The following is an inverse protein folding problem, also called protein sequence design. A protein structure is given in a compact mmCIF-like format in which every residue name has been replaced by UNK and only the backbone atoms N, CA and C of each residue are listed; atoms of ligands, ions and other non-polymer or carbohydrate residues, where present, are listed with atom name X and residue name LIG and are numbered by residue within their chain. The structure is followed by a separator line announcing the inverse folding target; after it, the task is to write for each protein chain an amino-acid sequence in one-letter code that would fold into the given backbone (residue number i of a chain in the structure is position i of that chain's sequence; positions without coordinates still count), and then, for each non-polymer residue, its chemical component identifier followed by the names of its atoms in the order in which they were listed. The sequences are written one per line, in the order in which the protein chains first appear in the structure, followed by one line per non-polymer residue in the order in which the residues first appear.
data_IF_838155666800
#
_entry.id   IF_838155666800
#
_cell.length_a   1.000
_cell.length_b   1.000
_cell.length_c   1.000
_cell.angle_alpha   90.00
_cell.angle_beta   90.00
_cell.angle_gamma   90.00
#
_symmetry.space_group_name_H-M   'P 1'
#
loop_
_entity.id
_entity.type
_entity.pdbx_description
1 polymer ?
#
# COMPACT_ATOMS: atom_id res chain seq x y z
N UNK A 1 -5.81 6.30 -3.57
CA UNK A 1 -5.04 7.24 -3.16
C UNK A 1 -4.33 7.58 -2.42
N UNK A 2 -4.25 6.09 -1.46
CA UNK A 2 -2.95 5.76 -0.75
C UNK A 2 -1.87 5.79 -1.32
N UNK A 3 -0.61 6.01 -0.71
CA UNK A 3 0.74 5.85 -0.58
C UNK A 3 1.91 5.72 0.43
N UNK A 4 2.76 6.15 0.08
CA UNK A 4 3.40 6.50 0.87
C UNK A 4 3.31 7.54 2.16
N UNK A 5 2.81 8.37 1.69
CA UNK A 5 2.07 9.73 2.07
C UNK A 5 1.03 8.94 3.68
N UNK A 6 0.45 7.43 3.21
CA UNK A 6 -0.09 6.79 4.28
C UNK A 6 0.11 5.42 4.54
N UNK A 7 1.31 5.32 3.95
CA UNK A 7 1.76 3.82 4.64
C UNK A 7 3.58 4.15 4.43
N UNK A 8 4.14 4.70 4.66
CA UNK A 8 5.74 4.52 4.72
C UNK A 8 6.59 3.48 5.37
N UNK A 9 5.99 2.76 5.40
CA UNK A 9 6.55 1.87 5.90
C UNK A 9 6.57 0.84 5.00
N UNK A 10 5.38 0.09 3.99
CA UNK A 10 4.77 -0.25 3.46
C UNK A 10 5.42 -0.05 1.77
N UNK A 11 5.95 1.33 1.67
CA UNK A 11 6.58 2.48 0.72
C UNK A 11 7.86 1.52 0.58
N UNK A 12 8.71 0.67 1.48
CA UNK A 12 9.87 0.19 1.89
C UNK A 12 10.89 1.05 2.57
N UNK A 13 10.77 2.49 2.89
CA UNK A 13 11.67 3.28 3.67
C UNK A 13 11.40 3.89 5.00
N UNK A 14 11.96 3.35 5.70
CA UNK A 14 12.44 3.47 7.38
C UNK A 14 13.31 2.86 7.64
N UNK A 15 14.44 3.59 7.01
CA UNK A 15 15.63 2.97 7.30
C UNK A 15 16.25 1.63 7.01
N UNK A 16 15.15 0.91 6.80
CA UNK A 16 15.39 -0.40 6.08
C UNK A 16 16.61 -0.90 5.32
N UNK A 17 17.68 -1.92 5.55
CA UNK A 17 18.56 -1.88 4.06
C UNK A 17 17.84 -3.09 3.48
N UNK A 18 16.62 -3.77 3.50
CA UNK A 18 15.84 -4.42 2.82
C UNK A 18 14.27 -4.25 2.84
N UNK A 19 14.00 -3.92 1.47
CA UNK A 19 12.73 -3.96 1.46
C UNK A 19 11.54 -5.20 1.19
N UNK A 20 11.00 -5.33 2.47
CA UNK A 20 9.91 -6.10 2.31
C UNK A 20 8.43 -5.84 1.50
N UNK A 21 7.88 -6.87 0.83
CA UNK A 21 6.48 -6.60 0.47
C UNK A 21 5.91 -7.26 1.81
N UNK A 22 4.78 -6.54 2.34
CA UNK A 22 3.97 -6.51 3.46
C UNK A 22 2.72 -7.41 2.73
N UNK A 23 2.52 -8.28 3.73
CA UNK A 23 1.16 -9.01 3.05
C UNK A 23 -0.28 -7.93 2.04
N UNK A 24 -0.44 -8.34 1.08
CA UNK A 24 -1.42 -7.38 0.26
C UNK A 24 -2.16 -8.62 -0.03
N UNK A 25 -3.41 -7.86 -0.67
CA UNK A 25 -4.37 -8.03 -1.49
C UNK A 25 -5.33 -7.09 -2.42
N UNK A 26 -6.54 -7.88 -3.27
CA UNK A 26 -7.13 -7.13 -3.91
C UNK A 26 -8.88 -7.23 -3.20
N UNK A 27 -9.17 -6.55 -2.10
CA UNK A 27 -9.77 -7.02 -1.21
C UNK A 27 -11.03 -7.19 -1.81
N UNK A 28 -12.06 -6.79 -2.54
CA UNK A 28 -12.65 -7.84 -3.68
C UNK A 28 -12.61 -8.98 -4.57
N UNK A 29 -11.25 -9.31 -4.60
CA UNK A 29 -10.70 -10.46 -4.83
C UNK A 29 -10.33 -11.50 -4.48
N UNK A 30 -10.35 -11.86 -3.25
CA UNK A 30 -8.86 -12.73 -2.12
C UNK A 30 -9.25 -13.69 -2.90
N UNK A 31 -10.45 -14.52 -3.58
CA UNK A 31 -10.88 -15.95 -3.61
C UNK A 31 -10.36 -15.88 -5.62
N UNK A 32 -9.50 -14.65 -6.20
CA UNK A 32 -9.53 -15.17 -7.71
C UNK A 32 -8.00 -16.05 -7.83
N UNK A 33 -8.63 -16.90 -8.56
CA UNK A 33 -7.72 -17.68 -8.90
C UNK A 33 -6.51 -17.57 -10.22
N UNK A 34 -7.50 -16.73 -10.97
CA UNK A 34 -6.05 -16.15 -11.82
C UNK A 34 -5.28 -15.08 -11.27
N UNK A 35 -4.05 -15.14 -11.85
CA UNK A 35 -3.04 -14.39 -10.71
C UNK A 35 -2.27 -13.30 -11.94
N UNK A 36 -1.73 -12.21 -11.63
CA UNK A 36 -0.69 -11.86 -12.30
C UNK A 36 0.44 -11.49 -11.83
N UNK A 37 1.81 -11.20 -12.06
CA UNK A 37 2.45 -10.51 -11.32
C UNK A 37 2.81 -9.04 -11.44
N UNK A 38 2.09 -8.18 -10.53
CA UNK A 38 2.14 -6.65 -10.70
C UNK A 38 2.90 -5.84 -9.70
N UNK A 39 3.49 -5.23 -9.95
CA UNK A 39 3.44 -3.74 -8.82
C UNK A 39 2.54 -3.21 -8.88
N UNK A 40 2.26 -2.38 -7.61
CA UNK A 40 1.37 -1.19 -6.94
C UNK A 40 2.19 -0.53 -6.62
N UNK A 41 1.94 1.08 -6.81
CA UNK A 41 2.11 2.72 -6.46
C UNK A 41 1.19 3.13 -6.34
N UNK A 42 1.58 4.27 -5.36
CA UNK A 42 0.89 5.27 -4.99
C UNK A 42 0.27 6.29 -6.01
N UNK A 43 0.25 7.56 -5.19
CA UNK A 43 -0.07 8.43 -6.65
C UNK A 43 1.09 9.79 -6.29
N UNK A 44 1.90 9.31 -5.66
CA UNK A 44 3.32 10.54 -5.82
C UNK A 44 4.36 10.09 -6.85
N UNK A 45 5.04 11.41 -7.46
CA UNK A 45 5.85 11.50 -8.47
C UNK A 45 7.31 10.97 -7.76
N UNK A 46 7.41 10.08 -7.30
CA UNK A 46 8.78 9.60 -6.55
C UNK A 46 8.74 7.96 -6.58
N UNK A 47 10.46 7.42 -6.70
CA UNK A 47 9.72 5.82 -6.83
C UNK A 47 9.85 5.17 -6.00
N UNK A 48 10.07 6.17 -4.71
CA UNK A 48 9.88 5.87 -3.34
C UNK A 48 8.13 4.90 -2.83
N UNK A 49 7.54 6.19 -3.66
CA UNK A 49 5.96 5.78 -3.84
C UNK A 49 5.00 4.45 -4.18
N UNK A 50 6.34 3.26 -4.00
CA UNK A 50 5.72 1.92 -4.20
C UNK A 50 5.44 1.00 -2.82
N UNK A 51 4.29 0.45 -3.26
CA UNK A 51 3.33 -0.19 -2.01
C UNK A 51 3.78 -2.05 -1.73
N UNK A 52 3.97 -2.28 -3.45
CA UNK A 52 4.11 -3.43 -3.90
C UNK A 52 5.24 -3.63 -4.84
N UNK A 53 6.10 -4.70 -4.82
CA UNK A 53 6.88 -5.12 -5.89
C UNK A 53 6.32 -6.77 -6.77
N UNK A 54 6.20 -6.50 -7.87
CA UNK A 54 6.38 -7.96 -8.43
C UNK A 54 5.56 -8.99 -7.99
N UNK A 55 4.60 -8.79 -6.91
CA UNK A 55 3.56 -9.68 -5.93
C UNK A 55 2.98 -10.50 -7.03
N UNK A 56 2.33 -11.32 -6.81
CA UNK A 56 0.89 -12.43 -7.73
C UNK A 56 -0.17 -12.09 -6.85
N UNK A 57 -0.83 -10.94 -8.31
CA UNK A 57 -2.41 -10.09 -7.62
C UNK A 57 -3.50 -10.85 -8.42
N UNK A 58 -4.58 -10.83 -8.09
CA UNK A 58 -5.52 -10.93 -8.88
C UNK A 58 -5.38 -9.96 -9.86
N UNK A 59 -6.23 -9.46 -10.98
CA UNK A 59 -6.44 -8.33 -11.68
C UNK A 59 -7.40 -7.55 -11.48
N UNK A 60 -6.85 -5.89 -11.11
CA UNK A 60 -7.47 -5.27 -10.02
C UNK A 60 -8.28 -4.41 -11.57
N UNK A 61 -9.53 -4.05 -11.10
CA UNK A 61 -10.18 -3.05 -12.13
C UNK A 61 -10.69 -1.60 -11.33
N UNK A 62 -11.19 -0.69 -11.74
CA UNK A 62 -11.48 0.74 -11.20
C UNK A 62 -12.87 0.44 -10.23
N UNK A 63 -12.49 0.87 -8.80
CA UNK A 63 -13.22 0.57 -7.93
C UNK A 63 -13.06 -0.35 -6.85
N UNK A 64 -11.60 -1.56 -7.30
CA UNK A 64 -11.47 -2.27 -6.35
C UNK A 64 -10.68 -1.49 -4.91
N UNK A 65 -10.03 -2.42 -4.24
CA UNK A 65 -9.53 -1.99 -3.01
C UNK A 65 -8.17 -2.36 -2.90
N UNK A 66 -7.01 -2.03 -3.12
CA UNK A 66 -5.37 -2.27 -2.78
C UNK A 66 -5.79 -2.34 -0.80
N UNK A 67 -5.54 -3.35 -0.50
CA UNK A 67 -5.25 -3.59 0.99
C UNK A 67 -3.86 -3.98 1.32
N UNK A 68 -3.71 -3.36 2.48
CA UNK A 68 -2.26 -3.58 2.94
C UNK A 68 -1.95 -4.21 4.36
N UNK A 69 -1.99 -5.34 4.65
CA UNK A 69 -2.28 -6.21 6.21
C UNK A 69 -0.99 -5.69 7.06
N UNK A 70 -1.26 -6.05 8.54
CA UNK A 70 0.13 -5.60 9.40
C UNK A 70 0.27 -4.59 9.32
N UNK A 71 -0.64 -3.56 9.13
CA UNK A 71 -0.63 -1.95 9.14
C UNK A 71 -0.38 -1.26 10.87
N UNK A 72 -0.57 -1.90 12.14
CA UNK A 72 -1.32 -1.79 12.92
C UNK A 72 -0.02 -0.69 14.14
N UNK A 73 0.94 -0.96 13.97
CA UNK A 73 2.16 -0.66 14.46
C UNK A 73 2.85 0.54 13.30
N UNK A 74 2.84 1.81 14.18
CA UNK A 74 3.74 2.89 13.32
C UNK A 74 3.13 3.11 12.12
N UNK A 75 2.21 2.44 11.31
CA UNK A 75 1.66 2.26 10.11
C UNK A 75 1.09 4.13 9.87
N UNK A 76 0.15 4.03 10.26
CA UNK A 76 -0.36 6.05 10.29
C UNK A 76 0.48 6.65 10.83
N UNK A 77 1.03 6.79 12.14
CA UNK A 77 1.56 7.21 12.90
C UNK A 77 2.72 7.79 12.38
N UNK A 78 3.80 7.49 11.69
CA UNK A 78 4.80 7.19 11.13
C UNK A 78 5.19 7.81 9.41
N UNK A 79 3.96 7.61 8.92
CA UNK A 79 3.12 8.10 7.94
C UNK A 79 3.46 9.58 7.95
N UNK A 80 3.98 10.18 6.67
CA UNK A 80 3.87 11.84 6.29
C UNK A 80 2.40 12.18 6.03
N UNK A 81 1.48 11.71 6.48
CA UNK A 81 0.17 11.97 6.26
C UNK A 81 -0.51 13.26 5.49
N UNK A 82 0.05 14.71 5.80
CA UNK A 82 -0.32 15.58 5.41
C UNK A 82 0.83 15.94 3.89
N UNK A 83 1.70 15.22 3.49
CA UNK A 83 2.52 15.73 2.49
C UNK A 83 2.23 15.86 0.80
N UNK A 84 2.17 16.92 0.39
CA UNK A 84 1.81 17.82 -0.23
C UNK A 84 0.17 18.12 -0.34
N UNK A 85 -0.30 17.93 0.79
CA UNK A 85 -1.36 18.58 0.80
C UNK A 85 -2.52 17.22 0.76
N UNK A 86 -2.11 16.26 0.81
CA UNK A 86 -3.12 15.04 1.18
C UNK A 86 -3.96 14.81 2.53
N UNK A 87 -4.78 14.20 2.13
CA UNK A 87 -5.92 14.26 3.24
C UNK A 87 -5.14 13.02 4.13
N UNK A 88 -5.58 12.53 4.91
CA UNK A 88 -5.36 11.91 6.35
C UNK A 88 -6.16 10.57 5.81
N UNK A 89 -5.07 9.62 6.25
CA UNK A 89 -6.50 8.00 6.64
C UNK A 89 -7.76 8.49 7.20
N UNK A 90 -8.72 7.57 6.91
CA UNK A 90 -9.90 8.11 7.95
C UNK A 90 -9.37 6.45 8.15
N UNK A 91 -10.27 6.37 9.79
CA UNK A 91 -9.88 5.43 10.62
C UNK A 91 -11.11 4.99 11.07
N UNK A 92 -12.21 3.76 11.09
CA UNK A 92 -12.87 3.12 11.66
C UNK A 92 -12.75 2.05 12.77
N UNK A 93 -13.51 2.19 13.86
CA UNK A 93 -13.52 1.22 14.85
C UNK A 93 -15.33 -0.10 13.66
N UNK A 94 -14.69 -1.08 14.14
CA UNK A 94 -15.80 -2.09 13.38
C UNK A 94 -16.02 -3.32 14.69
#
# INVERSE_FOLDING_TARGET
DGGLNHHLSASGNFGQVVRKNYPVAIGSRMGAQALERVSVVGPLCTPLDQLAERMELPRAEVGDLFVVFQSGAYGASASPQAFLGHSSCIEVLV
#
